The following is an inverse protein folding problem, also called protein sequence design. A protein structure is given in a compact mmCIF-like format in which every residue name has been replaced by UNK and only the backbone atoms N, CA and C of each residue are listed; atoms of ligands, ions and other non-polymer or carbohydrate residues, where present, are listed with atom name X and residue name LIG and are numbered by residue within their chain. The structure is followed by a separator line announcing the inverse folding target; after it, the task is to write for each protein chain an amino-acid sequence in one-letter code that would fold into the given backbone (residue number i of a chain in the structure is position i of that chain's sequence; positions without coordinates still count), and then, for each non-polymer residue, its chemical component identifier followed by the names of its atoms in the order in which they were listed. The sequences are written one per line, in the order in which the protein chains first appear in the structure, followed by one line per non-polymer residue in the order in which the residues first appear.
data_IF_165127014460
#
_entry.id   IF_165127014460
#
_cell.length_a   1.000
_cell.length_b   1.000
_cell.length_c   1.000
_cell.angle_alpha   90.00
_cell.angle_beta   90.00
_cell.angle_gamma   90.00
#
_symmetry.space_group_name_H-M   'P 1'
#
loop_
_entity.id
_entity.type
_entity.pdbx_description
1 polymer ?
#
# COMPACT_ATOMS: atom_id res chain seq x y z
N UNK A 1 7.22 14.42 4.61
CA UNK A 1 7.62 14.86 3.10
C UNK A 1 8.20 15.79 4.48
N UNK A 2 9.35 15.65 5.01
CA UNK A 2 10.22 16.53 6.05
C UNK A 2 11.27 16.87 5.86
N UNK A 3 12.28 16.64 4.19
CA UNK A 3 13.60 17.04 4.17
C UNK A 3 13.24 16.49 2.60
N UNK A 4 13.76 17.74 1.57
CA UNK A 4 13.73 17.93 0.36
C UNK A 4 13.94 16.20 -0.15
N UNK A 5 14.99 15.84 1.05
CA UNK A 5 15.77 14.45 0.02
C UNK A 5 15.12 13.50 0.01
N UNK A 6 13.94 13.00 1.14
CA UNK A 6 13.57 12.24 1.41
C UNK A 6 12.04 12.54 0.70
N UNK A 7 11.43 13.89 0.54
CA UNK A 7 10.37 13.93 -0.27
C UNK A 7 10.49 13.12 -1.97
N UNK A 8 11.59 13.21 -2.75
CA UNK A 8 11.86 12.52 -4.11
C UNK A 8 11.76 11.26 -3.81
N UNK A 9 12.80 10.59 -2.89
CA UNK A 9 12.87 9.11 -2.46
C UNK A 9 11.25 8.23 -1.98
N UNK A 10 10.50 9.33 -1.20
CA UNK A 10 9.39 8.75 -0.92
C UNK A 10 8.51 8.63 -2.03
N UNK A 11 8.43 9.68 -2.58
CA UNK A 11 7.48 9.58 -3.77
C UNK A 11 7.75 8.67 -5.03
N UNK A 12 9.40 8.46 -5.30
CA UNK A 12 9.65 7.30 -5.90
C UNK A 12 9.24 5.99 -5.55
N UNK A 13 9.44 5.77 -4.54
CA UNK A 13 9.00 4.63 -2.98
C UNK A 13 7.73 4.43 -3.45
N UNK A 14 6.46 5.60 -3.01
CA UNK A 14 5.22 5.64 -3.02
C UNK A 14 4.57 4.93 -4.40
N UNK A 15 4.85 5.41 -5.60
CA UNK A 15 4.94 5.29 -6.55
C UNK A 15 5.27 3.97 -7.29
N UNK A 16 6.60 3.39 -7.00
CA UNK A 16 6.51 2.21 -7.40
C UNK A 16 6.11 0.96 -6.52
N UNK A 17 6.03 1.16 -4.63
CA UNK A 17 5.13 0.23 -3.61
C UNK A 17 3.31 0.21 -4.55
N UNK A 18 2.83 1.15 -5.54
CA UNK A 18 1.74 1.19 -5.70
C UNK A 18 1.61 -0.02 -6.56
N UNK A 19 2.46 0.55 -7.86
CA UNK A 19 2.57 -0.04 -9.37
C UNK A 19 2.79 -1.51 -9.31
N UNK A 20 3.85 -2.15 -8.24
CA UNK A 20 3.60 -3.29 -8.10
C UNK A 20 2.68 -3.91 -7.46
N UNK A 21 1.84 -3.73 -6.33
CA UNK A 21 0.92 -3.99 -5.51
C UNK A 21 -0.46 -4.74 -6.85
N UNK A 22 -0.36 -3.39 -7.63
CA UNK A 22 -1.60 -3.43 -8.93
C UNK A 22 -0.90 -4.62 -10.05
N UNK A 23 0.35 -4.75 -10.55
CA UNK A 23 0.78 -5.68 -10.91
C UNK A 23 0.64 -7.39 -10.25
N UNK A 24 0.82 -7.36 -9.15
CA UNK A 24 0.95 -8.73 -8.14
C UNK A 24 -0.96 -9.17 -8.07
N UNK A 25 -1.56 -7.96 -8.02
CA UNK A 25 -2.83 -8.36 -8.07
C UNK A 25 -3.89 -8.44 -8.57
N UNK A 26 -3.21 -8.30 -9.90
CA UNK A 26 -3.57 -8.50 -11.57
C UNK A 26 -2.86 -9.82 -12.15
N UNK A 27 -2.09 -10.25 -11.39
CA UNK A 27 -0.92 -11.67 -11.52
C UNK A 27 -0.66 -11.04 -12.85
N UNK A 28 -0.26 -10.12 -13.28
CA UNK A 28 0.84 -9.50 -14.69
C UNK A 28 2.32 -9.73 -13.74
N UNK A 29 3.19 -10.13 -14.76
CA UNK A 29 4.59 -9.68 -14.39
C UNK A 29 5.11 -8.31 -14.60
N UNK A 30 5.39 -7.82 -13.47
CA UNK A 30 5.42 -6.53 -13.26
C UNK A 30 6.86 -6.00 -14.16
N UNK A 31 6.62 -4.63 -14.95
CA UNK A 31 7.26 -3.61 -15.85
C UNK A 31 7.02 -2.85 -15.45
N UNK A 32 8.18 -1.99 -14.40
CA UNK A 32 8.31 -0.56 -14.55
C UNK A 32 9.18 0.24 -14.85
N UNK A 33 8.87 1.24 -15.28
CA UNK A 33 9.50 2.54 -16.30
C UNK A 33 9.31 3.50 -15.06
N UNK A 34 10.79 3.86 -14.51
CA UNK A 34 11.14 4.94 -13.65
C UNK A 34 11.64 6.05 -14.32
N UNK A 35 11.35 7.24 -14.43
CA UNK A 35 12.29 8.41 -14.89
C UNK A 35 12.12 9.92 -14.37
N UNK A 36 13.38 10.32 -13.84
CA UNK A 36 13.56 11.31 -12.88
C UNK A 36 14.35 12.19 -13.81
N UNK A 37 13.32 13.25 -14.39
CA UNK A 37 13.92 14.64 -14.95
C UNK A 37 14.26 15.90 -14.23
N UNK A 38 15.61 16.28 -14.44
CA UNK A 38 16.10 18.11 -13.25
C UNK A 38 15.39 18.83 -14.51
N UNK A 39 14.28 19.72 -14.19
CA UNK A 39 14.07 21.06 -15.22
C UNK A 39 14.75 22.18 -14.33
N UNK A 40 14.91 21.63 -12.96
CA UNK A 40 15.35 23.32 -12.09
C UNK A 40 16.06 22.55 -11.05
N UNK A 41 17.18 23.56 -10.44
CA UNK A 41 18.03 23.35 -9.81
C UNK A 41 17.59 22.35 -8.39
N UNK A 42 16.40 22.65 -7.73
CA UNK A 42 15.53 21.80 -6.99
C UNK A 42 14.38 21.56 -7.31
N UNK A 43 13.98 21.37 -8.59
CA UNK A 43 12.46 20.55 -9.03
C UNK A 43 13.01 19.41 -9.84
N UNK A 44 12.17 18.15 -9.57
CA UNK A 44 12.24 17.64 -10.57
C UNK A 44 10.68 16.91 -11.35
N UNK A 45 10.34 16.30 -12.34
CA UNK A 45 9.96 15.59 -12.15
C UNK A 45 9.97 14.24 -12.31
N UNK A 46 8.79 13.56 -11.48
CA UNK A 46 9.13 11.72 -11.21
C UNK A 46 8.21 11.35 -12.36
N UNK A 47 8.25 10.64 -12.93
CA UNK A 47 7.80 9.25 -13.76
C UNK A 47 7.63 8.45 -13.45
N UNK A 48 6.50 7.64 -13.31
CA UNK A 48 6.71 6.10 -13.07
C UNK A 48 5.29 5.59 -14.21
N UNK A 49 5.65 5.11 -14.58
CA UNK A 49 5.36 4.35 -15.67
C UNK A 49 5.09 2.46 -15.44
N UNK A 50 3.59 1.50 -15.29
CA UNK A 50 3.78 0.37 -15.10
C UNK A 50 2.43 -0.24 -16.29
N UNK A 51 2.70 -1.51 -16.64
CA UNK A 51 2.63 -2.64 -17.27
C UNK A 51 1.39 -2.89 -16.56
N UNK A 52 0.70 -2.72 -15.22
CA UNK A 52 -0.39 -3.23 -14.67
C UNK A 52 -2.06 -3.06 -15.29
N UNK A 53 -2.57 -3.76 -14.29
CA UNK A 53 -4.55 -3.53 -15.25
C UNK A 53 -4.88 -2.59 -15.53
N UNK A 54 -4.11 -1.09 -15.25
CA UNK A 54 -4.76 0.15 -15.16
C UNK A 54 -5.78 0.43 -14.12
N UNK A 55 -6.06 1.92 -14.40
CA UNK A 55 -7.46 2.34 -13.49
C UNK A 55 -8.71 2.20 -14.01
N UNK A 56 -9.52 1.91 -13.31
CA UNK A 56 -11.04 2.69 -13.84
C UNK A 56 -11.49 3.92 -13.72
N UNK A 57 -11.16 4.34 -15.00
CA UNK A 57 -11.77 6.25 -15.41
C UNK A 57 -12.62 6.92 -13.88
N UNK A 58 -13.50 6.32 -13.34
CA UNK A 58 -14.14 6.72 -12.28
C UNK A 58 -13.38 6.71 -11.19
N UNK A 59 -12.43 6.18 -11.03
CA UNK A 59 -11.49 5.81 -9.71
C UNK A 59 -10.24 6.56 -9.19
N UNK A 60 -9.73 6.86 -10.70
CA UNK A 60 -8.54 8.00 -10.96
C UNK A 60 -8.27 9.05 -10.36
N UNK A 61 -9.40 9.66 -10.15
CA UNK A 61 -9.60 11.49 -9.49
C UNK A 61 -9.61 10.89 -7.49
N UNK A 62 -10.00 9.85 -7.42
CA UNK A 62 -10.12 9.49 -5.80
C UNK A 62 -8.79 8.76 -5.44
N UNK A 63 -8.03 8.00 -5.67
CA UNK A 63 -6.51 7.10 -5.64
C UNK A 63 -5.98 8.28 -5.54
N UNK A 64 -5.19 9.36 -6.73
CA UNK A 64 -4.50 10.37 -6.33
C UNK A 64 -4.99 11.63 -5.62
N UNK A 65 -5.99 12.33 -5.53
CA UNK A 65 -6.29 13.19 -4.97
C UNK A 65 -7.73 13.27 -3.96
N UNK A 66 -7.67 12.20 -3.58
CA UNK A 66 -8.38 12.26 -1.97
C UNK A 66 -7.72 11.75 -0.71
N UNK A 67 -7.34 12.26 -0.04
CA UNK A 67 -6.70 11.28 1.32
C UNK A 67 -7.76 10.53 2.00
N UNK A 68 -6.69 9.56 2.45
CA UNK A 68 -7.57 8.67 3.07
C UNK A 68 -8.44 7.58 2.29
N UNK A 69 -7.87 7.64 1.05
CA UNK A 69 -8.73 6.82 0.12
C UNK A 69 -8.41 5.32 -0.03
N UNK A 70 -8.45 4.21 0.06
CA UNK A 70 -8.27 3.30 -0.67
C UNK A 70 -8.74 2.03 0.15
N UNK A 71 -8.65 0.90 -0.61
CA UNK A 71 -9.71 -0.64 -0.02
C UNK A 71 -8.54 -0.92 0.72
N UNK A 72 -7.59 -0.42 0.96
CA UNK A 72 -6.53 -1.48 2.23
C UNK A 72 -6.45 -0.95 3.76
N UNK A 73 -7.75 0.37 4.08
CA UNK A 73 -7.25 0.23 5.33
C UNK A 73 -8.85 -0.77 6.14
N UNK A 74 -9.34 -1.42 5.61
CA UNK A 74 -10.65 -2.32 5.74
C UNK A 74 -9.85 -4.02 5.87
N UNK A 75 -8.92 -4.08 5.19
CA UNK A 75 -8.12 -5.24 5.10
C UNK A 75 -6.99 -5.87 5.77
N UNK A 76 -6.99 -6.26 6.92
CA UNK A 76 -6.11 -6.97 7.37
C UNK A 76 -5.02 -8.26 6.96
N UNK A 77 -4.03 -7.39 5.96
CA UNK A 77 -3.41 -8.34 5.21
C UNK A 77 -2.14 -7.80 4.72
N UNK A 78 -0.81 -8.53 4.47
CA UNK A 78 0.06 -7.94 4.16
C UNK A 78 -0.26 -6.97 3.07
N UNK A 79 1.04 -5.74 2.60
CA UNK A 79 0.64 -5.36 2.00
C UNK A 79 1.71 -4.28 1.80
N UNK A 80 2.69 -3.50 0.81
CA UNK A 80 3.48 -2.56 0.93
C UNK A 80 3.05 -1.26 1.56
N UNK A 81 2.00 -0.88 1.18
CA UNK A 81 1.49 0.49 1.72
C UNK A 81 0.33 0.17 2.64
N UNK A 82 0.62 0.50 3.95
CA UNK A 82 -0.74 0.51 4.96
C UNK A 82 -1.51 1.33 5.32
N UNK A 83 -1.23 2.84 4.65
CA UNK A 83 -2.18 4.37 5.41
C UNK A 83 -3.05 4.70 4.66
N UNK A 84 -3.02 4.19 3.40
CA UNK A 84 -3.76 5.06 1.98
C UNK A 84 -3.25 6.15 1.30
N UNK A 85 -2.82 6.95 2.35
CA UNK A 85 -1.68 8.23 1.85
C UNK A 85 -1.11 8.52 1.08
N UNK A 86 0.03 7.38 0.66
CA UNK A 86 1.35 7.19 0.15
C UNK A 86 0.77 8.38 -1.27
N UNK A 87 0.36 7.76 -2.23
CA UNK A 87 0.80 8.20 -3.02
C UNK A 87 -0.41 10.19 -3.70
N UNK A 88 -1.42 9.97 -2.80
CA UNK A 88 -1.77 11.23 -2.32
C UNK A 88 -1.19 12.47 -1.61
N UNK A 89 -0.26 11.94 -0.69
CA UNK A 89 0.54 12.77 0.05
C UNK A 89 1.79 13.76 -0.89
N UNK A 90 2.13 12.00 -1.94
CA UNK A 90 2.82 12.57 -3.20
C UNK A 90 2.63 13.90 -4.26
N UNK A 91 1.24 13.47 -4.73
CA UNK A 91 0.60 14.70 -4.94
C UNK A 91 0.60 16.08 -4.25
N UNK A 92 -0.11 15.92 -3.22
CA UNK A 92 -0.49 17.10 -2.39
C UNK A 92 1.26 17.88 -2.12
N UNK A 93 2.10 16.83 -2.04
CA UNK A 93 3.79 17.60 -1.41
C UNK A 93 4.03 18.21 -3.26
N UNK A 94 3.34 17.62 -4.30
CA UNK A 94 4.06 18.15 -5.15
C UNK A 94 3.33 19.61 -5.44
N UNK A 95 2.08 19.62 -5.43
CA UNK A 95 1.40 20.85 -5.54
C UNK A 95 1.63 21.38 -4.75
N UNK A 96 1.81 21.25 -3.50
CA UNK A 96 2.29 22.73 -2.57
C UNK A 96 3.54 23.25 -3.00
N UNK A 97 4.73 22.77 -3.67
CA UNK A 97 5.90 22.76 -3.89
C UNK A 97 6.41 23.70 -5.07
N UNK A 98 5.50 22.95 -5.94
CA UNK A 98 5.33 23.24 -7.70
C UNK A 98 4.05 24.05 -8.31
N UNK A 99 3.18 24.22 -7.68
CA UNK A 99 2.06 24.94 -7.96
C UNK A 99 0.83 24.06 -9.20
N UNK A 100 1.61 22.50 -9.76
CA UNK A 100 1.59 22.16 -10.75
C UNK A 100 0.18 20.81 -10.40
N UNK A 101 -0.29 20.58 -11.39
CA UNK A 101 -1.02 19.55 -11.29
C UNK A 101 -0.29 17.97 -11.25
N UNK A 102 -0.88 16.24 -10.46
CA UNK A 102 -0.13 15.93 -10.98
C UNK A 102 -1.10 15.79 -12.46
N UNK A 103 -0.22 14.24 -13.23
CA UNK A 103 -0.35 13.72 -14.75
C UNK A 103 -0.85 12.68 -14.84
N UNK A 104 -1.60 12.05 -15.04
CA UNK A 104 -1.84 10.55 -14.82
C UNK A 104 -2.14 9.78 -16.40
N UNK A 105 -1.97 8.56 -17.12
CA UNK A 105 -2.47 8.24 -18.09
C UNK A 105 -2.68 6.63 -17.29
N UNK A 106 -3.73 6.33 -17.52
CA UNK A 106 -4.42 5.07 -17.13
C UNK A 106 -5.20 4.31 -18.47
N UNK A 107 -4.59 3.24 -18.85
CA UNK A 107 -5.19 2.24 -19.80
C UNK A 107 -5.80 0.92 -19.28
N UNK A 108 -6.98 0.71 -19.46
CA UNK A 108 -7.41 -0.64 -18.84
C UNK A 108 -7.26 -2.25 -19.69
N UNK A 109 -7.34 -1.66 -20.92
CA UNK A 109 -7.13 -3.12 -21.89
C UNK A 109 -6.93 -2.13 -23.00
N UNK A 110 -6.30 -3.64 -24.25
CA UNK A 110 -5.82 -2.59 -25.90
C UNK A 110 -7.17 -2.01 -26.14
N UNK A 111 -8.31 -2.58 -26.50
CA UNK A 111 -9.97 -2.34 -26.77
C UNK A 111 -10.53 -1.17 -26.41
N UNK A 112 -9.65 -0.22 -25.18
CA UNK A 112 -10.39 0.28 -24.60
C UNK A 112 -9.64 1.81 -24.88
N UNK A 113 -10.01 3.00 -24.36
CA UNK A 113 -9.51 4.18 -24.87
C UNK A 113 -8.53 4.54 -23.48
N UNK A 114 -7.20 5.18 -23.63
CA UNK A 114 -6.44 5.66 -22.82
C UNK A 114 -7.02 6.95 -22.21
N UNK A 115 -6.93 6.98 -20.72
CA UNK A 115 -7.64 8.10 -20.12
C UNK A 115 -6.51 9.39 -19.25
N UNK A 116 -6.65 10.56 -20.06
CA UNK A 116 -5.45 11.08 -19.31
C UNK A 116 -5.93 12.48 -17.87
N UNK A 117 -5.65 12.44 -17.45
CA UNK A 117 -5.69 13.25 -16.47
C UNK A 117 -5.14 14.21 -15.82
N UNK A 118 -5.30 15.61 -15.58
CA UNK A 118 -4.91 16.33 -14.90
C UNK A 118 -5.39 16.58 -13.75
N UNK A 119 -4.72 16.68 -12.46
CA UNK A 119 -5.16 16.61 -11.04
C UNK A 119 -5.02 17.59 -10.13
N UNK A 120 -5.62 18.16 -9.35
CA UNK A 120 -5.26 18.85 -7.71
C UNK A 120 -6.31 18.37 -6.67
N UNK A 121 -5.63 18.74 -5.67
CA UNK A 121 -6.48 18.35 -4.40
C UNK A 121 -6.84 19.63 -3.78
N UNK A 122 -7.85 19.26 -3.65
CA UNK A 122 -8.62 20.32 -2.82
C UNK A 122 -8.50 20.47 -0.95
N UNK A 123 -7.43 20.50 -0.56
CA UNK A 123 -7.12 20.79 0.53
C UNK A 123 -8.03 20.85 1.47
N UNK A 124 -8.99 22.02 1.51
CA UNK A 124 -9.98 22.17 2.55
C UNK A 124 -11.73 21.41 2.50
N UNK A 125 -11.62 20.88 1.70
CA UNK A 125 -13.22 19.90 1.25
C UNK A 125 -12.31 18.03 1.29
N UNK A 126 -11.25 18.09 1.35
CA UNK A 126 -10.36 16.63 0.83
C UNK A 126 -10.98 16.43 0.00
N UNK A 127 -11.24 17.13 -1.55
CA UNK A 127 -11.90 16.29 -2.80
C UNK A 127 -10.91 16.55 -3.66
N UNK A 128 -10.94 15.87 -5.12
CA UNK A 128 -10.49 15.54 -6.22
C UNK A 128 -10.90 17.03 -7.09
N UNK A 129 -9.79 17.61 -7.53
CA UNK A 129 -10.48 18.81 -8.58
C UNK A 129 -9.50 18.63 -9.82
N UNK A 130 -10.51 18.28 -10.99
CA UNK A 130 -10.25 17.66 -12.59
C UNK A 130 -9.87 19.01 -12.97
N UNK A 131 -8.41 19.45 -13.66
CA UNK A 131 -8.56 20.57 -14.48
C UNK A 131 -8.42 20.36 -15.57
N UNK A 132 -8.06 19.18 -16.11
CA UNK A 132 -8.26 18.42 -17.56
C UNK A 132 -8.18 16.88 -17.63
N UNK A 133 -9.26 16.63 -18.55
CA UNK A 133 -10.02 15.10 -18.79
C UNK A 133 -10.05 15.06 -20.36
N UNK A 134 -8.94 14.16 -20.78
CA UNK A 134 -9.17 13.90 -22.35
C UNK A 134 -8.81 12.24 -22.75
N UNK A 135 -8.99 11.93 -24.06
CA UNK A 135 -9.04 10.65 -24.13
C UNK A 135 -7.26 10.69 -25.17
N UNK A 136 -6.48 10.02 -25.05
CA UNK A 136 -5.02 10.47 -25.71
C UNK A 136 -5.32 8.91 -26.42
N UNK A 137 -3.98 8.63 -27.75
CA UNK A 137 -3.63 7.52 -27.91
C UNK A 137 -2.16 7.23 -27.32
N UNK A 138 -2.39 5.61 -27.12
CA UNK A 138 -1.06 5.16 -26.22
C UNK A 138 -0.94 3.90 -26.46
N UNK A 139 0.16 3.47 -26.69
CA UNK A 139 0.96 2.37 -27.55
C UNK A 139 1.03 1.88 -26.56
N UNK A 140 0.11 0.89 -25.34
CA UNK A 140 -0.12 -0.45 -24.05
C UNK A 140 -0.85 -0.84 -24.26
N UNK A 141 -0.59 -1.80 -24.25
CA UNK A 141 -2.57 -2.63 -24.01
C UNK A 141 -2.91 -2.66 -22.70
N UNK A 142 -2.20 -2.02 -21.70
CA UNK A 142 -2.96 -1.67 -20.40
C UNK A 142 -1.34 -1.45 -19.46
N UNK A 143 -2.10 -0.16 -18.42
CA UNK A 143 -1.05 0.13 -17.46
C UNK A 143 -1.46 1.46 -16.82
N UNK A 144 -0.68 2.06 -16.18
CA UNK A 144 -0.42 3.51 -15.57
C UNK A 144 0.53 4.25 -15.34
N UNK A 145 0.14 5.10 -15.85
CA UNK A 145 1.85 6.52 -16.14
C UNK A 145 1.24 7.42 -15.23
N UNK A 146 2.00 7.69 -14.00
CA UNK A 146 2.00 9.02 -13.30
C UNK A 146 3.17 9.74 -13.27
N UNK A 147 3.01 11.06 -13.56
CA UNK A 147 3.81 12.06 -13.31
C UNK A 147 3.70 13.23 -12.57
N UNK A 148 4.62 13.33 -11.74
CA UNK A 148 4.40 14.57 -10.63
C UNK A 148 5.50 15.44 -10.34
N UNK A 149 5.12 16.48 -10.51
CA UNK A 149 6.21 17.36 -10.34
C UNK A 149 7.05 18.48 -9.19
N UNK A 150 7.36 18.04 -8.62
CA UNK A 150 8.00 18.43 -6.93
C UNK A 150 9.51 18.67 -7.04
N UNK A 151 9.56 19.51 -5.39
CA UNK A 151 10.56 20.11 -5.01
C UNK A 151 11.37 18.95 -3.98
N UNK A 152 12.89 18.61 -4.43
CA UNK A 152 13.61 17.64 -4.22
C UNK A 152 15.27 17.91 -4.04
N UNK A 153 15.83 16.95 -3.39
CA UNK A 153 17.33 16.91 -4.10
C UNK A 153 17.73 15.53 -4.42
N UNK A 154 18.30 15.19 -5.33
CA UNK A 154 18.70 14.18 -5.93
C UNK A 154 20.26 13.82 -5.44
N UNK A 155 20.63 12.90 -4.43
CA UNK A 155 21.59 12.41 -4.08
C UNK A 155 22.00 11.64 -4.31
N UNK A 156 23.40 10.51 -4.67
CA UNK A 156 24.14 9.64 -4.67
C UNK A 156 24.46 8.87 -3.36
N UNK A 157 24.41 7.56 -3.02
CA UNK A 157 24.69 6.61 -1.57
C UNK A 157 23.50 6.08 -1.27
N UNK A 158 23.92 5.69 0.28
CA UNK A 158 23.27 4.68 0.60
C UNK A 158 21.44 4.37 0.49
N UNK A 159 20.88 6.00 0.97
CA UNK A 159 19.88 6.47 1.02
C UNK A 159 19.20 6.99 -0.29
N UNK A 160 19.86 6.63 -1.29
CA UNK A 160 18.99 7.53 -2.99
C UNK A 160 18.36 6.65 -2.99
N UNK A 161 17.65 6.94 -4.24
CA UNK A 161 16.58 6.89 -5.39
C UNK A 161 17.50 5.44 -6.24
N UNK A 162 18.17 5.48 -6.16
CA UNK A 162 19.42 4.65 -7.42
C UNK A 162 19.40 3.15 -6.16
N UNK A 163 19.79 3.63 -4.79
CA UNK A 163 20.22 2.33 -4.04
C UNK A 163 18.85 1.54 -3.59
N UNK A 164 17.76 2.39 -3.55
CA UNK A 164 16.10 1.93 -3.07
C UNK A 164 15.71 1.14 -4.54
N UNK A 165 15.99 1.55 -5.50
CA UNK A 165 15.04 0.58 -7.05
C UNK A 165 16.25 -0.68 -6.76
N UNK A 166 18.31 -0.34 -6.56
CA UNK A 166 18.41 -1.55 -6.51
C UNK A 166 17.84 -2.40 -5.65
N UNK A 167 17.58 -2.40 -4.27
CA UNK A 167 17.07 -2.84 -3.16
C UNK A 167 15.54 -3.67 -3.46
N UNK A 168 15.16 -3.08 -4.21
CA UNK A 168 13.97 -3.44 -4.37
C UNK A 168 14.01 -4.19 -5.76
N UNK A 169 15.06 -4.01 -6.56
CA UNK A 169 14.87 -4.85 -7.79
C UNK A 169 15.71 -6.73 -7.02
N UNK A 170 16.36 -6.69 -6.22
CA UNK A 170 16.70 -7.75 -5.39
C UNK A 170 15.58 -8.62 -4.21
N UNK A 171 15.35 -7.58 -4.02
CA UNK A 171 13.80 -8.09 -2.99
C UNK A 171 12.76 -8.58 -3.85
N UNK A 172 12.37 -8.38 -4.90
CA UNK A 172 11.29 -8.92 -5.81
C UNK A 172 12.08 -9.18 -7.42
N UNK A 173 12.50 -10.26 -6.83
CA UNK A 173 12.98 -10.55 -8.64
C UNK A 173 12.47 -10.97 -9.45
N UNK A 174 10.94 -11.15 -9.73
CA UNK A 174 10.06 -11.30 -10.66
C UNK A 174 9.67 -9.87 -11.18
N UNK A 175 10.16 -8.53 -10.81
CA UNK A 175 9.94 -7.19 -11.19
C UNK A 175 11.27 -6.86 -12.30
N UNK A 176 10.70 -6.60 -13.54
CA UNK A 176 11.81 -5.29 -14.33
C UNK A 176 11.67 -3.99 -14.04
N UNK A 177 12.57 -3.23 -13.38
CA UNK A 177 12.47 -2.05 -13.47
C UNK A 177 13.47 -1.58 -14.43
N UNK A 178 13.33 -0.57 -14.95
CA UNK A 178 13.60 0.41 -15.97
C UNK A 178 13.73 1.49 -15.46
N UNK A 179 15.05 2.38 -15.40
CA UNK A 179 15.55 3.81 -14.68
C UNK A 179 16.25 4.45 -15.07
N UNK A 180 15.72 5.39 -15.41
CA UNK A 180 16.64 6.71 -15.83
C UNK A 180 17.09 8.15 -15.08
N UNK A 181 17.58 8.00 -14.62
CA UNK A 181 18.24 9.37 -13.45
C UNK A 181 18.23 10.57 -14.65
N UNK A 182 18.32 11.25 -13.38
CA UNK A 182 18.64 13.04 -13.85
C UNK A 182 19.16 13.53 -14.69
N UNK A 183 20.46 12.40 -14.51
CA UNK A 183 22.11 13.05 -15.73
C UNK A 183 21.51 11.90 -16.85
N UNK A 184 20.27 11.43 -17.65
CA UNK A 184 19.69 10.84 -18.22
C UNK A 184 20.81 9.21 -18.58
N UNK A 185 21.55 9.10 -17.59
CA UNK A 185 21.80 7.78 -17.39
C UNK A 185 21.12 6.46 -16.77
N UNK A 186 21.03 5.23 -18.25
CA UNK A 186 19.69 4.34 -18.03
C UNK A 186 20.31 2.91 -17.36
N UNK A 187 19.52 2.43 -16.44
CA UNK A 187 19.69 1.61 -15.83
C UNK A 187 18.52 0.12 -16.10
N UNK A 188 19.00 -0.98 -15.93
CA UNK A 188 17.79 -2.07 -16.54
C UNK A 188 18.49 -2.94 -15.10
N UNK A 189 17.23 -3.36 -14.32
CA UNK A 189 17.42 -4.51 -13.41
C UNK A 189 16.43 -5.86 -13.99
N UNK A 190 16.45 -6.87 -14.90
CA UNK A 190 15.56 -7.43 -15.51
C UNK A 190 14.84 -8.66 -14.67
N UNK A 191 14.24 -9.29 -14.88
CA UNK A 191 13.86 -10.08 -14.09
C UNK A 191 14.34 -11.52 -13.58
N UNK A 192 14.59 -12.08 -12.74
CA UNK A 192 15.19 -13.38 -12.37
C UNK A 192 14.36 -14.74 -12.54
N UNK A 193 12.76 -14.55 -12.22
CA UNK A 193 11.96 -15.44 -12.22
C UNK A 193 10.59 -15.13 -12.74
N UNK A 194 9.96 -15.89 -13.38
CA UNK A 194 8.31 -15.61 -13.74
C UNK A 194 7.36 -15.96 -12.85
N UNK A 195 8.04 -16.56 -11.55
CA UNK A 195 7.03 -16.93 -10.55
C UNK A 195 6.71 -15.62 -9.83
N UNK A 196 5.02 -15.26 -9.68
CA UNK A 196 4.25 -14.21 -9.05
C UNK A 196 4.15 -14.64 -7.43
N UNK A 197 4.84 -13.90 -6.51
CA UNK A 197 4.40 -14.17 -4.91
C UNK A 197 2.79 -14.66 -5.14
N UNK A 198 2.90 -15.79 -4.12
CA UNK A 198 1.26 -15.58 -3.58
C UNK A 198 0.55 -14.74 -3.18
N UNK A 199 -0.48 -14.18 -2.88
CA UNK A 199 -1.09 -13.03 -2.48
C UNK A 199 -1.42 -13.20 -1.05
N UNK A 200 -0.73 -12.35 0.11
CA UNK A 200 -1.33 -12.84 1.36
C UNK A 200 -3.08 -12.82 1.40
N UNK A 201 -3.66 -13.21 2.22
CA UNK A 201 -5.11 -13.93 2.54
C UNK A 201 -5.35 -12.65 3.42
N UNK A 202 -6.56 -11.97 3.84
CA UNK A 202 -7.27 -11.29 4.46
C UNK A 202 -7.68 -11.97 5.80
N UNK A 203 -7.12 -11.67 6.90
CA UNK A 203 -7.34 -12.45 8.31
C UNK A 203 -7.82 -11.73 9.05
N UNK A 204 -8.59 -12.16 9.92
CA UNK A 204 -9.08 -10.97 11.23
C UNK A 204 -8.28 -10.70 12.28
N UNK A 205 -8.38 -9.59 13.13
CA UNK A 205 -7.57 -9.31 13.95
C UNK A 205 -7.13 -10.50 15.09
N UNK A 206 -5.73 -10.36 15.26
CA UNK A 206 -5.80 -11.73 16.62
C UNK A 206 -5.95 -11.16 17.53
N UNK A 207 -6.62 -11.78 18.36
CA UNK A 207 -6.90 -10.90 19.80
C UNK A 207 -5.31 -10.40 20.75
N UNK A 208 -4.53 -11.05 20.78
CA UNK A 208 -3.24 -10.31 21.21
C UNK A 208 -2.75 -9.10 20.94
N UNK A 209 -3.03 -8.83 19.73
CA UNK A 209 -2.73 -7.50 18.50
C UNK A 209 -3.63 -6.21 18.71
N UNK A 210 -4.48 -6.42 19.33
CA UNK A 210 -5.93 -5.32 19.35
C UNK A 210 -5.33 -4.46 20.58
N UNK A 211 -5.41 -3.01 20.17
CA UNK A 211 -5.52 -2.16 21.39
C UNK A 211 -6.88 -2.28 21.54
N UNK A 212 -7.03 -1.14 22.46
CA UNK A 212 -8.18 -0.68 23.60
C UNK A 212 -9.28 -0.11 22.80
N UNK A 213 -8.56 0.54 22.15
CA UNK A 213 -9.73 1.92 21.28
C UNK A 213 -10.17 0.88 19.70
N UNK A 214 -9.37 0.15 19.63
CA UNK A 214 -9.95 -0.73 18.21
C UNK A 214 -10.98 -1.66 18.52
N UNK A 215 -10.59 -2.24 20.16
CA UNK A 215 -11.52 -3.33 20.72
C UNK A 215 -12.64 -2.30 21.42
N UNK A 216 -12.92 -1.27 21.57
CA UNK A 216 -13.86 -0.62 21.68
C UNK A 216 -15.00 -0.17 20.69
N UNK A 217 -14.31 0.38 19.52
CA UNK A 217 -14.76 0.58 18.18
C UNK A 217 -15.22 -1.24 17.71
N UNK A 218 -14.73 -2.15 17.53
CA UNK A 218 -15.41 -3.61 17.52
C UNK A 218 -16.63 -4.02 18.15
N UNK A 219 -15.97 -3.64 19.30
CA UNK A 219 -17.70 -3.46 20.13
C UNK A 219 -18.90 -2.79 20.27
N UNK A 220 -19.09 -1.85 19.54
CA UNK A 220 -20.39 -0.85 18.83
C UNK A 220 -20.45 -1.53 18.06
N UNK A 221 -19.55 -1.89 16.83
CA UNK A 221 -19.92 -1.95 14.91
C UNK A 221 -20.28 -3.47 14.94
N UNK A 222 -20.11 -4.09 16.12
CA UNK A 222 -20.32 -5.72 15.81
C UNK A 222 -21.75 -6.02 15.56
N UNK A 223 -22.11 -7.00 14.69
CA UNK A 223 -23.74 -7.60 14.64
C UNK A 223 -23.84 -8.58 15.90
N UNK A 224 -22.86 -9.26 16.56
CA UNK A 224 -22.86 -10.08 17.04
C UNK A 224 -23.83 -10.05 18.53
N UNK A 225 -24.43 -10.76 19.12
CA UNK A 225 -25.83 -11.06 19.95
C UNK A 225 -24.91 -10.57 21.82
N UNK A 226 -23.94 -11.86 21.39
CA UNK A 226 -23.43 -11.57 22.86
C UNK A 226 -21.79 -11.87 22.99
N UNK A 227 -20.99 -11.17 24.17
CA UNK A 227 -20.04 -11.49 23.81
C UNK A 227 -18.87 -12.48 23.52
N UNK A 228 -19.85 -13.97 23.55
CA UNK A 228 -18.90 -15.08 23.16
C UNK A 228 -18.97 -15.06 21.76
N UNK A 229 -20.16 -15.05 21.20
CA UNK A 229 -20.24 -14.91 19.66
C UNK A 229 -19.25 -13.41 19.09
N UNK A 230 -19.08 -12.34 19.40
CA UNK A 230 -18.19 -11.51 19.40
C UNK A 230 -16.71 -12.13 19.38
N UNK A 231 -16.42 -12.40 20.34
CA UNK A 231 -15.18 -12.96 20.40
C UNK A 231 -14.72 -14.32 19.30
N UNK A 232 -16.28 -15.13 18.59
CA UNK A 232 -15.84 -16.08 18.33
C UNK A 232 -15.48 -15.47 16.65
N UNK A 233 -16.62 -14.64 16.63
CA UNK A 233 -16.87 -14.09 14.86
C UNK A 233 -16.03 -13.13 15.02
N UNK A 234 -15.15 -12.31 15.26
CA UNK A 234 -14.20 -10.96 15.22
C UNK A 234 -13.22 -11.20 15.17
N UNK A 235 -12.57 -12.19 15.90
CA UNK A 235 -11.10 -12.27 15.84
C UNK A 235 -10.88 -14.13 15.13
N UNK A 236 -9.65 -13.94 14.83
CA UNK A 236 -8.91 -14.85 14.06
C UNK A 236 -8.36 -16.17 15.50
N UNK A 237 -8.09 -17.68 15.02
CA UNK A 237 -7.86 -18.31 16.20
C UNK A 237 -9.09 -18.17 17.45
N UNK A 238 -10.15 -18.09 17.68
CA UNK A 238 -11.12 -17.70 18.66
C UNK A 238 -12.22 -18.69 18.03
N UNK A 239 -12.27 -20.18 19.39
CA UNK A 239 -13.04 -20.71 19.17
C UNK A 239 -14.08 -20.71 20.04
N UNK A 240 -15.72 -21.26 20.54
CA UNK A 240 -16.01 -21.65 21.23
C UNK A 240 -15.45 -21.64 23.10
N UNK A 241 -14.68 -22.68 22.90
CA UNK A 241 -14.15 -22.86 24.26
C UNK A 241 -13.22 -21.90 24.83
N UNK A 242 -12.25 -21.60 23.77
CA UNK A 242 -11.50 -20.24 24.09
C UNK A 242 -12.14 -18.81 24.39
N UNK A 243 -12.69 -18.66 23.68
CA UNK A 243 -14.16 -17.64 23.98
C UNK A 243 -14.90 -17.75 25.43
N UNK A 244 -14.88 -18.58 26.03
CA UNK A 244 -15.44 -18.73 27.08
C UNK A 244 -14.18 -18.92 28.25
N UNK A 245 -12.97 -19.75 27.85
CA UNK A 245 -11.93 -18.97 28.71
C UNK A 245 -11.68 -17.72 29.06
N UNK A 246 -11.62 -16.96 28.16
CA UNK A 246 -11.63 -15.45 28.28
C UNK A 246 -12.66 -14.99 28.58
N UNK A 247 -13.36 -14.94 28.59
CA UNK A 247 -15.02 -14.39 29.50
C UNK A 247 -14.54 -14.56 31.32
N UNK A 248 -14.19 -15.70 31.51
CA UNK A 248 -14.16 -16.72 32.79
C UNK A 248 -12.85 -15.52 33.06
N UNK A 249 -11.68 -15.97 32.48
CA UNK A 249 -10.64 -14.55 33.31
C UNK A 249 -10.77 -13.31 33.26
N UNK A 250 -11.73 -12.95 32.26
CA UNK A 250 -11.83 -11.25 32.44
C UNK A 250 -13.18 -10.66 33.24
N UNK A 251 -13.43 -12.49 33.97
CA UNK A 251 -15.37 -12.35 34.92
C UNK A 251 -16.11 -11.41 34.49
N UNK A 252 -16.29 -11.44 33.21
CA UNK A 252 -17.62 -10.88 31.98
C UNK A 252 -18.21 -12.22 31.62
N UNK A 253 -19.45 -12.34 31.66
CA UNK A 253 -20.28 -12.80 31.63
C UNK A 253 -20.52 -13.57 29.80
N UNK A 254 -20.37 -14.44 29.31
CA UNK A 254 -20.35 -15.13 27.95
C UNK A 254 -21.81 -14.03 27.11
N UNK A 255 -22.93 -14.19 27.87
CA UNK A 255 -23.78 -13.90 27.27
C UNK A 255 -24.34 -12.24 27.27
N UNK A 256 -23.30 -11.53 27.98
CA UNK A 256 -23.61 -10.01 27.57
C UNK A 256 -23.46 -9.84 26.62
N UNK A 257 -24.17 -8.42 25.75
CA UNK A 257 -24.71 -7.56 25.00
C UNK A 257 -23.18 -6.83 24.56
N UNK A 258 -22.22 -6.82 23.64
CA UNK A 258 -21.22 -6.42 23.50
C UNK A 258 -20.79 -4.63 23.48
N UNK A 259 -22.33 -4.50 23.19
CA UNK A 259 -21.96 -3.11 23.16
C UNK A 259 -22.72 -2.57 24.66
N UNK A 260 -23.11 -3.31 25.21
CA UNK A 260 -23.04 -2.55 26.93
C UNK A 260 -22.01 -2.69 28.08
N UNK A 261 -20.96 -3.02 27.31
CA UNK A 261 -19.60 -2.92 27.93
C UNK A 261 -19.16 -1.64 28.29
N UNK A 262 -19.13 -1.00 29.23
CA UNK A 262 -18.16 0.11 29.83
C UNK A 262 -16.83 0.14 29.48
N UNK A 263 -16.05 0.79 29.64
CA UNK A 263 -14.32 1.06 29.54
C UNK A 263 -13.49 0.20 30.58
N UNK A 264 -14.03 0.02 31.79
CA UNK A 264 -12.73 -0.61 32.72
C UNK A 264 -13.48 -2.24 32.42
N UNK A 265 -14.60 -2.56 31.80
CA UNK A 265 -15.08 -3.89 31.12
C UNK A 265 -14.64 -4.10 29.97
N UNK A 266 -14.15 -3.74 29.24
CA UNK A 266 -13.21 -3.70 28.19
C UNK A 266 -11.69 -4.37 29.07
N UNK A 267 -11.33 -2.84 30.00
CA UNK A 267 -9.93 -2.90 30.01
C UNK A 267 -9.73 -4.65 30.77
N UNK A 268 -10.61 -4.92 31.31
CA UNK A 268 -11.16 -6.51 31.70
C UNK A 268 -11.22 -7.57 30.96
N UNK A 269 -11.82 -7.40 29.56
CA UNK A 269 -11.82 -8.23 28.64
C UNK A 269 -10.11 -7.95 28.49
N UNK A 270 -9.44 -7.37 27.82
CA UNK A 270 -8.24 -6.91 27.43
C UNK A 270 -6.98 -8.07 28.04
N UNK A 271 -7.54 -7.51 29.48
CA UNK A 271 -6.74 -8.82 30.78
C UNK A 271 -6.80 -9.71 30.34
N UNK A 272 -8.18 -10.20 30.65
CA UNK A 272 -8.89 -11.68 29.99
C UNK A 272 -8.13 -12.46 28.76
N UNK A 273 -8.43 -11.52 27.96
CA UNK A 273 -7.31 -12.25 26.84
C UNK A 273 -5.67 -12.66 26.90
N UNK A 274 -4.96 -11.62 27.37
CA UNK A 274 -3.47 -12.21 27.70
C UNK A 274 -3.61 -12.83 28.87
N UNK A 275 -4.37 -13.48 29.30
CA UNK A 275 -4.36 -13.99 30.24
C UNK A 275 -4.59 -16.10 29.98
N UNK A 276 -5.32 -15.62 28.67
CA UNK A 276 -6.05 -16.95 28.03
C UNK A 276 -4.99 -17.63 27.02
N UNK A 277 -4.76 -18.76 27.20
CA UNK A 277 -3.58 -19.39 25.71
C UNK A 277 -4.67 -19.44 24.57
N UNK A 278 -4.30 -18.81 24.26
CA UNK A 278 -4.44 -18.44 22.48
C UNK A 278 -3.43 -19.09 21.45
N UNK A 279 -4.19 -19.99 20.05
CA UNK A 279 -3.51 -20.23 18.66
C UNK A 279 -3.22 -19.48 18.43
N UNK A 280 -1.04 -19.02 17.83
CA UNK A 280 -1.14 -18.47 17.08
C UNK A 280 -1.32 -18.27 16.00
N UNK A 281 -1.55 -16.74 15.31
CA UNK A 281 -1.61 -16.24 13.99
C UNK A 281 -1.76 -16.91 13.17
N UNK A 282 -2.46 -17.14 12.05
CA UNK A 282 -2.38 -18.33 10.92
C UNK A 282 -0.97 -17.44 10.47
N UNK A 283 -0.50 -18.37 9.24
CA UNK A 283 1.08 -17.17 8.45
C UNK A 283 0.26 -16.85 7.22
N UNK A 284 -1.00 -17.23 6.80
CA UNK A 284 -1.05 -17.16 5.03
C UNK A 284 -1.70 -15.67 4.90
N UNK A 285 -1.11 -15.37 5.90
CA UNK A 285 -1.51 -13.25 5.65
C UNK A 285 -0.13 -12.73 5.76
N UNK A 286 1.25 -13.46 5.56
CA UNK A 286 2.18 -12.72 4.94
C UNK A 286 2.74 -13.67 3.69
N UNK A 287 3.28 -13.37 2.90
CA UNK A 287 4.05 -13.78 1.35
C UNK A 287 5.26 -13.34 1.68
N UNK A 288 5.86 -14.61 1.83
CA UNK A 288 7.46 -14.42 2.13
C UNK A 288 7.88 -14.53 0.65
N UNK A 289 9.50 -13.91 0.32
CA UNK A 289 10.02 -14.21 -0.94
C UNK A 289 10.56 -15.57 -0.84
N UNK A 290 11.17 -16.05 -0.02
CA UNK A 290 11.72 -17.25 -0.05
C UNK A 290 13.01 -17.05 -0.31
N UNK A 291 13.94 -18.07 0.12
CA UNK A 291 15.74 -18.38 0.36
C UNK A 291 15.87 -18.51 -1.01
N UNK A 292 15.44 -19.32 -1.98
CA UNK A 292 16.11 -19.34 -3.20
C UNK A 292 16.07 -18.12 -3.76
N UNK A 293 14.49 -17.43 -4.11
CA UNK A 293 14.47 -16.21 -4.68
C UNK A 293 15.36 -14.93 -4.34
N UNK A 294 15.06 -14.95 -2.86
CA UNK A 294 16.35 -14.39 -2.27
C UNK A 294 17.90 -14.03 -2.68
N UNK A 295 18.29 -15.55 -2.86
CA UNK A 295 20.00 -15.63 -3.32
C UNK A 295 19.70 -15.71 -4.83
N UNK A 296 18.77 -15.81 -5.65
CA UNK A 296 18.44 -14.94 -6.67
C UNK A 296 18.86 -13.90 -7.39
N UNK A 297 18.26 -13.36 -6.49
CA UNK A 297 18.05 -11.59 -6.25
C UNK A 297 19.37 -11.05 -6.16
N UNK A 298 20.24 -11.76 -4.97
CA UNK A 298 21.28 -11.13 -4.16
C UNK A 298 22.11 -11.03 -5.85
N UNK A 299 22.56 -12.58 -6.27
CA UNK A 299 23.73 -12.77 -7.18
C UNK A 299 23.34 -12.10 -8.15
N UNK A 300 22.38 -11.73 -8.88
CA UNK A 300 22.02 -10.74 -10.28
C UNK A 300 22.29 -9.07 -9.91
N UNK A 301 22.26 -9.10 -8.59
CA UNK A 301 22.85 -7.42 -8.21
C UNK A 301 24.25 -7.31 -7.60
N UNK A 302 24.24 -8.07 -7.08
CA UNK A 302 26.08 -8.29 -6.32
C UNK A 302 26.78 -9.33 -6.40
N UNK A 303 27.69 -8.82 -7.60
CA UNK A 303 28.88 -9.62 -7.72
C UNK A 303 29.54 -9.74 -6.96
N UNK A 304 29.09 -11.14 -6.43
CA UNK A 304 29.95 -11.99 -4.87
C UNK A 304 30.85 -13.32 -5.99
#
# INVERSE_FOLDING_TARGET
FDNKRKALLTTVKEAVDNSLDACEEARVLPEINIEIIQFDEERFRVIVEDNGPGIVKKQVPSIFAKLLYGSKFFKLSQSRGQQGIGISASVMYGQLTTGKPVRIISKIAKNQPAHYFELKVNTQKNKPEIIEEKIVEWDREHGTRVEIDLEGTYLKGAQSVDEYLKQTAIVNPHVTIIYTTPKAEQFIFPRVTEQIPEPPREIKPHPYGVEIGVLISMLKNTEAKTLQSFLTKEFSRVGSGTAKQVCENARLLPGMKPAKLDRDMVEQLMKGIQKTKIIAPPTDCISPIGPDLLEKGLKKEIKA
#
